data_IF_227893291278
#
_entry.id   IF_227893291278
#
_cell.length_a   1.000
_cell.length_b   1.000
_cell.length_c   1.000
_cell.angle_alpha   90.00
_cell.angle_beta   90.00
_cell.angle_gamma   90.00
#
_symmetry.space_group_name_H-M   'P 1'
#
loop_
_entity.id
_entity.type
_entity.pdbx_description
1 polymer ?
#
# COMPACT_ATOMS: atom_id res chain seq x y z
N UNK A 1 -26.33 33.38 -81.33
CA UNK A 1 -26.73 32.47 -81.06
C UNK A 1 -25.69 31.95 -79.96
N UNK A 2 -25.71 32.24 -78.92
CA UNK A 2 -25.81 30.97 -77.92
C UNK A 2 -25.02 29.75 -77.79
N UNK A 3 -24.04 29.27 -76.51
CA UNK A 3 -24.74 29.29 -75.42
C UNK A 3 -22.97 29.31 -74.69
N UNK A 4 -23.61 29.46 -72.77
CA UNK A 4 -22.09 29.20 -71.79
C UNK A 4 -22.20 27.86 -71.89
N UNK A 5 -20.71 27.30 -71.43
CA UNK A 5 -20.63 26.51 -70.67
C UNK A 5 -18.90 26.87 -69.65
N UNK A 6 -19.65 27.10 -68.40
CA UNK A 6 -18.79 26.87 -67.33
C UNK A 6 -17.69 26.09 -66.85
N UNK A 7 -16.12 26.03 -66.96
CA UNK A 7 -15.59 24.82 -66.58
C UNK A 7 -14.81 25.53 -65.16
N UNK A 8 -15.11 24.88 -63.85
CA UNK A 8 -15.39 24.92 -62.11
C UNK A 8 -13.95 24.60 -62.02
N UNK A 9 -13.01 25.42 -61.15
CA UNK A 9 -11.99 25.46 -60.20
C UNK A 9 -11.40 24.25 -59.95
N UNK A 10 -10.16 23.81 -60.09
CA UNK A 10 -9.39 23.29 -58.88
C UNK A 10 -8.15 23.72 -58.02
N UNK A 11 -8.36 24.49 -56.99
CA UNK A 11 -7.21 24.96 -56.42
C UNK A 11 -6.44 23.89 -56.01
N UNK A 12 -5.21 23.58 -56.18
CA UNK A 12 -4.32 22.28 -55.45
C UNK A 12 -4.30 23.12 -54.21
N UNK A 13 -5.01 22.69 -53.26
CA UNK A 13 -4.75 22.29 -51.60
C UNK A 13 -3.32 21.30 -51.51
N UNK A 14 -2.15 21.81 -51.44
CA UNK A 14 -1.30 20.98 -50.45
C UNK A 14 -1.10 21.21 -49.03
N UNK A 15 -1.96 20.29 -48.64
CA UNK A 15 -2.21 19.82 -47.20
C UNK A 15 -1.10 19.08 -46.74
N UNK A 16 -0.05 20.40 -46.00
CA UNK A 16 1.01 20.22 -45.27
C UNK A 16 0.58 18.65 -43.94
N UNK A 17 0.42 18.14 -44.11
CA UNK A 17 0.53 17.03 -42.81
C UNK A 17 1.91 16.76 -42.34
N UNK A 18 2.05 18.12 -41.28
CA UNK A 18 2.98 17.69 -39.75
C UNK A 18 2.23 16.53 -39.18
N UNK A 19 2.85 15.53 -39.27
CA UNK A 19 2.44 14.33 -38.09
C UNK A 19 3.78 15.00 -37.13
N UNK A 20 3.31 15.36 -36.32
CA UNK A 20 2.82 15.66 -34.73
C UNK A 20 3.50 14.02 -34.12
N UNK A 21 4.58 13.60 -34.02
CA UNK A 21 4.84 12.27 -33.24
C UNK A 21 4.55 12.92 -31.78
N UNK A 22 3.18 12.75 -31.71
CA UNK A 22 3.41 12.48 -29.82
C UNK A 22 4.28 11.47 -29.27
N UNK A 23 5.17 11.94 -28.29
CA UNK A 23 6.02 11.06 -27.56
C UNK A 23 5.56 9.86 -27.13
N UNK A 24 5.74 8.75 -27.88
CA UNK A 24 4.61 7.70 -26.92
C UNK A 24 5.70 8.05 -25.27
N UNK A 25 4.73 8.30 -24.30
CA UNK A 25 5.25 8.51 -22.84
C UNK A 25 5.74 7.03 -22.79
N UNK A 26 7.26 6.77 -22.20
CA UNK A 26 7.83 5.88 -21.90
C UNK A 26 7.17 5.29 -20.79
N UNK A 27 5.64 4.18 -20.86
CA UNK A 27 5.15 3.92 -19.39
C UNK A 27 6.18 3.09 -19.06
N UNK A 28 6.95 3.62 -17.61
CA UNK A 28 7.73 3.09 -16.35
C UNK A 28 6.84 1.47 -16.35
N UNK A 29 7.47 0.52 -16.23
CA UNK A 29 6.43 -0.66 -15.89
C UNK A 29 7.43 -1.12 -14.44
N UNK A 30 6.90 -1.18 -13.39
CA UNK A 30 7.65 -1.47 -12.19
C UNK A 30 6.40 -2.98 -11.52
N UNK A 31 7.16 -4.00 -10.70
CA UNK A 31 6.20 -4.38 -9.93
C UNK A 31 6.17 -4.32 -8.32
N UNK A 32 6.03 -3.96 -7.33
CA UNK A 32 6.05 -4.46 -6.11
C UNK A 32 4.83 -5.65 -5.32
N UNK A 33 5.84 -6.22 -4.17
CA UNK A 33 5.00 -7.15 -4.00
C UNK A 33 4.17 -6.30 -2.58
N UNK A 34 2.57 -6.38 -2.42
CA UNK A 34 2.46 -6.32 -1.02
C UNK A 34 2.42 -7.50 0.08
N UNK A 35 3.05 -7.34 0.78
CA UNK A 35 2.18 -8.47 2.51
C UNK A 35 1.39 -8.11 3.70
N UNK A 36 1.10 -9.16 4.55
CA UNK A 36 0.24 -8.57 5.56
C UNK A 36 0.27 -9.49 6.56
N UNK A 37 -0.15 -9.02 7.76
CA UNK A 37 -0.40 -10.07 8.91
C UNK A 37 0.58 -11.46 8.87
N UNK A 38 1.88 -11.20 9.28
CA UNK A 38 2.71 -12.21 9.31
C UNK A 38 2.56 -12.95 10.43
N UNK A 39 2.66 -12.55 10.94
CA UNK A 39 2.25 -12.97 12.95
C UNK A 39 3.39 -13.75 13.24
N UNK A 40 4.22 -13.40 13.18
CA UNK A 40 5.92 -14.15 13.67
C UNK A 40 6.07 -13.97 14.77
N UNK A 41 7.00 -14.87 15.39
CA UNK A 41 7.11 -14.88 16.66
C UNK A 41 6.47 -15.87 17.69
N UNK A 42 6.02 -15.22 18.56
CA UNK A 42 5.48 -16.55 20.18
C UNK A 42 3.74 -16.61 20.11
N UNK A 43 3.10 -17.36 19.86
CA UNK A 43 1.66 -17.14 19.64
C UNK A 43 0.64 -16.67 20.63
N UNK A 44 -0.17 -16.13 20.22
CA UNK A 44 -1.07 -15.30 21.22
C UNK A 44 -1.80 -15.74 22.04
N UNK A 45 -1.97 -17.49 21.70
CA UNK A 45 -2.71 -18.49 22.71
C UNK A 45 -3.00 -20.07 22.46
N UNK A 46 -3.48 -21.02 22.81
CA UNK A 46 -3.12 -22.02 22.63
C UNK A 46 -3.30 -22.38 21.31
N UNK A 47 -2.79 -21.98 20.65
CA UNK A 47 -2.60 -22.13 18.91
C UNK A 47 -1.73 -23.92 18.97
N UNK A 48 -2.44 -25.20 18.56
CA UNK A 48 -1.20 -26.05 18.64
C UNK A 48 0.47 -25.82 18.34
N UNK A 49 1.36 -26.17 18.97
CA UNK A 49 2.72 -26.06 18.93
C UNK A 49 3.13 -26.48 16.98
N UNK A 50 2.42 -27.14 16.97
CA UNK A 50 2.55 -27.27 15.29
C UNK A 50 1.83 -26.34 14.16
N UNK A 51 1.57 -25.28 14.75
CA UNK A 51 0.79 -24.05 13.85
C UNK A 51 2.02 -22.81 14.04
N UNK A 52 2.87 -23.15 14.95
CA UNK A 52 3.80 -22.32 15.60
C UNK A 52 4.52 -22.20 14.67
N UNK A 53 5.12 -23.07 14.62
CA UNK A 53 6.68 -23.48 13.94
C UNK A 53 6.32 -22.88 12.28
N UNK A 54 5.24 -22.75 11.85
CA UNK A 54 4.70 -22.54 10.53
C UNK A 54 4.95 -21.20 10.09
N UNK A 55 4.56 -20.00 10.98
CA UNK A 55 4.04 -18.27 10.79
C UNK A 55 5.92 -18.37 10.20
N UNK A 56 6.97 -18.11 10.82
CA UNK A 56 8.24 -17.98 10.42
C UNK A 56 8.58 -18.75 9.41
N UNK A 57 8.44 -20.02 9.40
CA UNK A 57 8.43 -20.87 8.17
C UNK A 57 7.96 -20.16 6.78
N UNK A 58 6.97 -20.45 6.41
CA UNK A 58 5.99 -19.84 5.32
C UNK A 58 6.37 -18.63 5.48
N UNK A 59 6.94 -17.47 6.49
CA UNK A 59 7.17 -16.14 5.24
C UNK A 59 8.66 -15.93 4.74
N UNK A 60 9.12 -17.08 5.59
CA UNK A 60 10.75 -17.80 5.09
C UNK A 60 10.54 -18.01 3.56
N UNK A 61 9.74 -19.07 3.74
CA UNK A 61 9.22 -19.48 2.05
C UNK A 61 8.89 -18.20 1.07
N UNK A 62 8.19 -17.49 1.43
CA UNK A 62 7.79 -16.48 0.63
C UNK A 62 9.06 -15.73 0.48
N UNK A 63 9.69 -15.63 1.15
CA UNK A 63 10.99 -14.47 1.19
C UNK A 63 11.94 -15.24 0.53
N UNK A 64 11.90 -16.58 0.04
CA UNK A 64 13.25 -16.88 -0.89
C UNK A 64 12.42 -16.94 -2.36
N UNK A 65 10.82 -17.04 -2.19
CA UNK A 65 10.25 -17.07 -3.72
C UNK A 65 10.56 -15.75 -4.20
N UNK A 66 10.14 -14.90 -3.14
CA UNK A 66 10.53 -13.54 -3.67
C UNK A 66 11.81 -12.99 -4.48
N UNK A 67 12.87 -13.90 -3.78
CA UNK A 67 14.09 -13.63 -4.04
C UNK A 67 14.87 -14.00 -4.98
N UNK A 68 14.01 -15.47 -5.21
CA UNK A 68 14.47 -16.42 -6.33
C UNK A 68 13.88 -16.22 -7.72
N UNK A 69 12.25 -15.83 -7.98
CA UNK A 69 10.93 -16.28 -8.80
C UNK A 69 10.36 -14.92 -9.38
N UNK A 70 9.82 -14.01 -8.23
CA UNK A 70 9.43 -12.50 -8.30
C UNK A 70 10.41 -11.58 -8.63
N UNK A 71 11.14 -11.46 -7.82
CA UNK A 71 11.88 -10.48 -7.96
C UNK A 71 11.49 -8.56 -7.90
N UNK A 72 10.64 -8.12 -7.70
CA UNK A 72 10.09 -6.95 -7.39
C UNK A 72 10.65 -5.89 -7.18
N UNK A 73 10.35 -4.85 -7.51
CA UNK A 73 11.41 -3.79 -7.23
C UNK A 73 11.51 -3.09 -5.85
N UNK A 74 10.48 -4.05 -4.85
CA UNK A 74 10.74 -3.74 -3.18
C UNK A 74 8.96 -4.40 -2.96
N UNK A 75 9.29 -4.53 -1.82
CA UNK A 75 8.45 -5.12 -0.67
C UNK A 75 7.57 -4.65 0.43
N UNK A 76 6.03 -4.34 0.35
CA UNK A 76 5.23 -3.69 1.53
C UNK A 76 4.72 -4.58 2.34
N UNK A 77 4.85 -4.34 3.48
CA UNK A 77 4.44 -4.80 4.95
C UNK A 77 3.45 -4.23 5.30
N UNK A 78 2.26 -4.72 5.57
CA UNK A 78 1.08 -3.63 5.74
C UNK A 78 0.62 -4.10 7.20
N UNK A 79 1.35 -4.21 8.40
CA UNK A 79 1.22 -4.44 9.57
C UNK A 79 1.05 -6.08 9.75
N UNK A 80 0.88 -6.07 11.05
CA UNK A 80 0.72 -7.65 12.09
C UNK A 80 1.84 -8.25 11.80
N UNK A 81 2.87 -7.74 12.04
CA UNK A 81 4.06 -8.45 11.31
C UNK A 81 4.03 -9.80 12.65
N UNK A 82 4.04 -9.68 13.71
CA UNK A 82 4.38 -9.99 15.15
C UNK A 82 2.86 -10.75 15.25
N UNK A 83 2.82 -12.06 16.22
CA UNK A 83 1.74 -12.36 17.06
C UNK A 83 1.41 -11.72 18.48
N UNK A 84 2.27 -11.54 18.81
CA UNK A 84 2.72 -11.14 20.42
C UNK A 84 3.16 -9.67 20.80
N UNK A 85 3.07 -8.39 21.22
CA UNK A 85 3.58 -7.48 21.62
C UNK A 85 4.52 -8.12 22.11
N UNK A 86 5.97 -7.74 21.78
CA UNK A 86 6.71 -8.27 22.83
C UNK A 86 8.59 -8.22 21.93
N UNK A 87 9.32 -7.94 22.48
CA UNK A 87 10.61 -7.10 22.30
C UNK A 87 11.39 -8.39 21.65
N UNK A 88 11.26 -9.50 21.58
CA UNK A 88 11.82 -10.72 21.05
C UNK A 88 11.13 -11.23 19.48
N UNK A 89 9.65 -11.25 19.97
CA UNK A 89 9.05 -11.39 18.69
C UNK A 89 9.40 -10.19 17.36
N UNK A 90 9.62 -8.88 17.67
CA UNK A 90 9.97 -7.66 17.39
C UNK A 90 11.63 -7.96 16.79
N UNK A 91 12.49 -8.19 17.32
CA UNK A 91 13.42 -9.05 17.18
C UNK A 91 13.87 -9.96 16.38
N UNK A 92 13.03 -11.23 16.54
CA UNK A 92 12.70 -12.12 15.53
C UNK A 92 12.15 -12.13 14.00
N UNK A 93 11.11 -11.28 14.02
CA UNK A 93 10.42 -10.36 12.32
C UNK A 93 11.70 -9.40 11.95
N UNK A 94 12.48 -8.54 12.88
CA UNK A 94 13.74 -7.88 12.08
C UNK A 94 14.49 -8.80 11.30
N UNK A 95 14.67 -9.72 12.22
CA UNK A 95 16.16 -10.66 11.17
C UNK A 95 16.00 -11.60 10.09
N UNK A 96 14.37 -11.52 9.92
CA UNK A 96 13.92 -12.03 8.68
C UNK A 96 13.43 -10.73 7.60
N UNK A 97 13.87 -9.55 8.11
CA UNK A 97 14.08 -8.28 7.12
C UNK A 97 14.96 -8.47 6.40
N UNK A 98 16.31 -9.11 6.72
CA UNK A 98 17.41 -9.02 6.80
C UNK A 98 17.99 -10.24 5.31
N UNK A 99 16.89 -11.07 5.48
CA UNK A 99 16.74 -11.83 4.17
C UNK A 99 16.45 -11.72 3.04
N UNK A 100 15.97 -10.37 2.76
CA UNK A 100 15.03 -9.73 1.66
C UNK A 100 16.29 -9.54 0.85
N UNK A 101 16.38 -9.86 -1.24
CA UNK A 101 17.22 -9.43 -1.90
C UNK A 101 16.74 -7.82 -2.20
N UNK A 102 15.60 -7.50 -2.09
CA UNK A 102 14.92 -6.34 -2.45
C UNK A 102 14.70 -5.65 -1.06
N UNK A 103 14.46 -3.98 -1.92
CA UNK A 103 14.24 -3.20 -0.22
C UNK A 103 12.99 -3.24 0.23
N UNK A 104 12.99 -3.93 1.20
CA UNK A 104 11.71 -3.91 2.60
C UNK A 104 11.14 -2.73 2.97
N UNK A 105 9.56 -2.41 2.73
CA UNK A 105 9.46 -1.22 3.81
C UNK A 105 8.26 -1.94 5.04
N UNK A 106 7.73 -1.31 6.18
CA UNK A 106 7.06 -2.50 6.94
C UNK A 106 6.49 -1.49 7.48
N UNK A 107 4.95 -1.12 7.79
CA UNK A 107 4.23 -0.03 8.71
C UNK A 107 3.69 -1.44 9.55
N UNK A 108 3.30 -0.95 10.97
CA UNK A 108 2.75 -1.40 12.00
C UNK A 108 1.16 -1.40 11.99
N UNK A 109 1.19 -2.66 12.52
CA UNK A 109 -0.22 -2.98 12.76
C UNK A 109 -0.97 -3.27 14.20
N UNK A 110 -2.01 -3.07 14.95
CA UNK A 110 -2.39 -3.65 16.19
C UNK A 110 -1.50 -4.65 17.04
N UNK A 111 -0.71 -5.42 16.76
CA UNK A 111 -0.06 -6.54 17.09
C UNK A 111 1.57 -6.04 17.27
N UNK A 112 1.94 -5.24 16.43
CA UNK A 112 3.47 -4.73 16.38
C UNK A 112 3.86 -4.10 17.69
N UNK A 113 3.19 -2.97 18.08
CA UNK A 113 3.14 -2.07 19.16
C UNK A 113 2.54 -2.21 20.40
N UNK A 114 1.21 -3.21 19.78
CA UNK A 114 -0.05 -2.85 21.26
C UNK A 114 -0.54 -1.63 21.19
N UNK A 115 -1.36 -1.45 22.71
CA UNK A 115 -1.98 -0.69 22.73
C UNK A 115 -1.14 0.30 23.69
N UNK A 116 -0.46 -0.52 24.21
CA UNK A 116 0.61 0.59 25.28
C UNK A 116 1.13 1.02 24.51
N UNK A 117 1.68 0.94 22.87
CA UNK A 117 3.16 1.61 22.00
C UNK A 117 4.81 1.16 22.49
N UNK A 118 4.34 0.10 22.77
CA UNK A 118 5.54 -0.57 23.52
C UNK A 118 7.02 0.36 22.73
N UNK A 119 7.23 0.61 21.77
CA UNK A 119 8.39 1.56 21.09
C UNK A 119 9.46 0.10 20.38
N UNK A 120 8.62 -1.15 20.47
CA UNK A 120 9.44 -2.00 19.80
C UNK A 120 9.71 -2.12 18.56
N UNK A 121 8.36 -1.95 17.37
CA UNK A 121 8.43 -1.93 16.19
C UNK A 121 9.36 -0.63 15.69
N UNK A 122 9.31 0.73 16.39
CA UNK A 122 10.17 1.43 15.96
C UNK A 122 11.76 1.22 16.21
N UNK A 123 12.12 0.49 17.61
CA UNK A 123 13.18 0.12 17.70
C UNK A 123 13.78 -0.66 16.48
N UNK A 124 13.15 -2.03 16.57
CA UNK A 124 13.50 -2.89 15.72
C UNK A 124 13.34 -3.15 14.33
N UNK A 125 11.97 -2.17 13.96
CA UNK A 125 11.10 -3.10 12.45
C UNK A 125 11.77 -2.12 11.61
N UNK A 126 10.79 -0.63 11.90
CA UNK A 126 10.89 0.58 11.12
C UNK A 126 10.05 1.91 11.42
N UNK A 127 9.70 2.50 10.47
CA UNK A 127 9.63 4.24 11.14
C UNK A 127 7.95 3.24 10.84
N UNK A 128 7.18 4.25 11.67
CA UNK A 128 5.42 4.32 12.00
C UNK A 128 5.17 4.80 10.39
N UNK A 129 5.85 5.70 9.82
CA UNK A 129 5.04 6.51 8.27
C UNK A 129 6.00 6.40 7.56
N UNK A 130 5.86 5.94 6.06
CA UNK A 130 6.86 5.91 4.85
C UNK A 130 6.21 6.54 3.86
N UNK A 131 7.14 7.23 3.39
CA UNK A 131 7.02 7.51 1.59
C UNK A 131 8.04 6.71 0.34
N UNK A 132 7.35 6.02 -0.28
CA UNK A 132 8.10 5.32 -1.42
C UNK A 132 7.81 6.15 -2.52
N UNK A 133 8.81 7.05 -3.11
CA UNK A 133 8.94 7.34 -3.90
C UNK A 133 9.91 6.99 -5.23
N UNK A 134 9.14 5.99 -5.76
CA UNK A 134 9.61 5.25 -6.77
C UNK A 134 8.72 5.27 -7.77
N UNK A 135 9.30 5.41 -9.23
CA UNK A 135 8.67 5.56 -10.68
C UNK A 135 8.19 4.12 -10.45
N UNK A 136 7.25 3.40 -11.13
CA UNK A 136 5.41 4.33 -11.26
C UNK A 136 4.81 4.58 -10.41
N UNK A 137 5.33 4.66 -9.01
CA UNK A 137 4.36 4.28 -7.72
C UNK A 137 4.87 5.83 -6.75
N UNK A 138 3.78 6.05 -6.16
CA UNK A 138 4.19 7.64 -4.92
C UNK A 138 3.48 6.62 -3.91
N UNK A 139 4.13 5.59 -3.06
CA UNK A 139 3.20 5.02 -1.51
C UNK A 139 3.47 6.01 -0.76
N UNK A 140 2.29 6.11 -0.25
CA UNK A 140 2.05 6.92 0.96
C UNK A 140 1.69 5.62 2.01
N UNK A 141 2.21 4.90 2.82
CA UNK A 141 2.10 4.02 3.92
C UNK A 141 2.27 4.59 5.40
N UNK A 142 1.68 4.33 6.17
CA UNK A 142 1.41 4.62 7.70
C UNK A 142 0.86 4.00 8.59
N UNK A 143 0.70 3.98 9.83
CA UNK A 143 0.51 3.55 11.03
C UNK A 143 -0.96 3.84 11.07
N UNK A 144 -2.19 3.35 10.76
CA UNK A 144 -3.26 3.58 10.45
C UNK A 144 -4.50 3.16 11.69
N UNK A 145 -3.71 3.14 12.96
CA UNK A 145 -4.55 2.96 13.92
C UNK A 145 -5.51 4.10 14.49
N UNK A 146 -6.90 3.51 14.79
CA UNK A 146 -7.51 4.40 15.22
C UNK A 146 -6.53 6.14 15.33
N UNK A 147 -7.64 7.09 14.66
CA UNK A 147 -7.46 8.39 15.47
C UNK A 147 -7.21 8.50 16.43
N UNK A 148 -8.09 8.10 17.76
CA UNK A 148 -8.12 8.35 18.98
C UNK A 148 -7.15 7.37 19.96
N UNK A 149 -6.50 6.23 19.13
CA UNK A 149 -5.48 5.69 20.05
C UNK A 149 -3.90 6.24 18.88
N UNK A 150 -3.70 7.47 18.53
CA UNK A 150 -2.67 8.05 17.60
C UNK A 150 -2.67 9.44 19.30
N UNK A 151 -1.28 9.80 18.84
CA UNK A 151 -1.29 10.50 20.32
C UNK A 151 -1.34 11.95 19.56
N UNK A 152 -1.27 11.67 18.06
CA UNK A 152 -1.58 13.11 17.34
C UNK A 152 -2.07 12.84 16.04
N UNK A 153 -3.64 12.96 16.36
CA UNK A 153 -4.59 12.56 14.57
C UNK A 153 -4.27 13.70 14.08
N UNK A 154 -4.25 15.09 14.89
CA UNK A 154 -4.36 15.80 13.83
C UNK A 154 -2.76 16.40 12.34
N UNK A 155 -1.87 16.28 13.80
CA UNK A 155 -0.47 15.72 12.70
C UNK A 155 -0.56 14.71 11.78
N UNK A 156 -1.37 13.93 12.19
CA UNK A 156 -0.70 12.13 11.36
C UNK A 156 -1.65 12.93 9.57
N UNK A 157 -3.02 12.98 10.08
CA UNK A 157 -4.09 13.39 8.91
C UNK A 157 -3.30 15.12 7.84
N UNK A 158 -2.67 16.18 8.68
CA UNK A 158 -1.76 17.34 7.73
C UNK A 158 -1.05 16.64 7.14
N UNK A 159 0.07 15.69 7.66
CA UNK A 159 0.97 14.92 6.74
C UNK A 159 0.23 14.28 5.73
N UNK A 160 -0.34 12.98 6.12
CA UNK A 160 -1.47 12.09 5.04
C UNK A 160 -1.62 13.35 3.83
N UNK A 161 -2.48 14.54 4.18
CA UNK A 161 -2.75 15.69 3.17
C UNK A 161 -1.87 15.70 2.40
N UNK A 162 -0.56 16.40 2.58
CA UNK A 162 0.47 16.88 2.46
C UNK A 162 1.23 15.45 1.24
N UNK A 163 1.22 14.42 1.91
CA UNK A 163 1.59 13.69 0.85
C UNK A 163 0.85 13.40 -0.46
N UNK A 164 -0.88 13.36 -0.10
CA UNK A 164 -1.36 12.77 -1.00
C UNK A 164 -1.33 14.18 -2.31
N UNK A 165 -0.84 15.10 -2.24
CA UNK A 165 -0.70 16.30 -3.40
C UNK A 165 0.53 15.87 -4.37
N UNK A 166 1.48 15.63 -3.53
CA UNK A 166 2.80 15.48 -4.36
C UNK A 166 3.05 14.41 -5.69
N UNK A 167 1.89 13.14 -5.86
CA UNK A 167 2.22 12.49 -6.93
C UNK A 167 1.06 13.12 -8.07
N UNK A 168 0.54 14.11 -8.04
CA UNK A 168 -0.24 14.60 -9.22
C UNK A 168 0.60 15.44 -10.08
N UNK A 169 1.50 15.73 -9.04
CA UNK A 169 2.80 16.89 -9.70
C UNK A 169 3.61 16.55 -10.27
N UNK A 170 3.66 15.06 -10.43
CA UNK A 170 4.97 14.38 -10.69
C UNK A 170 5.02 12.86 -11.72
N UNK A 171 3.35 12.42 -12.04
CA UNK A 171 2.60 11.80 -12.97
C UNK A 171 3.20 10.19 -12.55
N UNK A 172 3.00 10.49 -11.57
CA UNK A 172 2.97 8.70 -10.91
C UNK A 172 1.65 8.23 -10.31
N UNK A 173 1.73 7.15 -9.77
CA UNK A 173 0.16 6.17 -9.52
C UNK A 173 0.49 6.82 -8.15
N UNK A 174 -0.65 7.03 -7.47
CA UNK A 174 -0.69 7.13 -5.76
C UNK A 174 -1.27 5.94 -5.37
N UNK A 175 -0.66 5.20 -4.31
CA UNK A 175 -0.43 4.27 -3.71
C UNK A 175 -0.64 4.35 -2.44
N UNK A 176 -1.78 4.17 -1.40
CA UNK A 176 -1.98 4.36 -0.19
C UNK A 176 -2.52 3.40 0.76
N UNK A 177 -1.65 3.25 1.71
CA UNK A 177 -1.54 1.37 2.48
C UNK A 177 -1.26 1.72 3.98
N UNK A 178 -1.90 0.76 4.77
CA UNK A 178 -2.52 1.15 6.55
C UNK A 178 -2.95 0.29 6.14
N UNK A 179 -2.34 -0.81 8.12
CA UNK A 179 -3.34 -1.65 8.58
C UNK A 179 -4.80 -1.84 8.28
N UNK A 180 -5.27 -0.68 9.04
CA UNK A 180 -6.49 -0.41 9.74
C UNK A 180 -7.46 0.22 7.77
N UNK A 181 -8.50 -0.25 8.09
CA UNK A 181 -9.14 -0.11 6.76
C UNK A 181 -9.63 1.68 6.92
N UNK A 182 -9.20 2.44 5.47
CA UNK A 182 -9.19 3.27 5.24
C UNK A 182 -10.24 3.95 4.94
N UNK A 183 -11.07 2.92 4.69
CA UNK A 183 -12.96 3.26 4.58
C UNK A 183 -13.67 3.08 5.59
N UNK A 184 -14.39 3.67 5.83
CA UNK A 184 -15.87 3.91 7.10
C UNK A 184 -17.13 2.64 6.06
N UNK A 185 -17.07 1.64 6.88
CA UNK A 185 -18.22 0.87 6.19
C UNK A 185 -19.20 1.87 7.13
N UNK A 186 -20.34 2.71 6.09
CA UNK A 186 -21.84 2.60 6.31
C UNK A 186 -22.33 1.16 6.31
N UNK A 187 -22.17 0.35 7.48
CA UNK A 187 -23.20 -0.70 8.25
C UNK A 187 -24.33 0.19 8.01
N UNK A 188 -25.19 -0.40 7.26
CA UNK A 188 -26.33 0.14 7.38
C UNK A 188 -27.00 -0.57 8.94
N UNK A 189 -27.32 1.06 10.11
CA UNK A 189 -28.24 0.34 11.18
C UNK A 189 -29.19 0.32 10.55
N UNK A 190 -29.68 -1.08 10.64
CA UNK A 190 -31.14 -1.94 10.11
C UNK A 190 -31.46 -1.35 11.93
N UNK A 191 -32.78 -0.34 11.94
CA UNK A 191 -32.95 -0.32 13.14
C UNK A 191 -33.48 -1.38 14.28
N UNK A 192 -33.13 -1.96 15.14
CA UNK A 192 -33.29 -2.79 16.22
C UNK A 192 -34.76 -2.81 15.99
N UNK A 193 -35.69 -3.87 15.14
CA UNK A 193 -36.69 -4.52 15.26
C UNK A 193 -37.04 -5.31 16.54
N UNK A 194 -37.12 -4.86 17.98
CA UNK A 194 -37.02 -5.99 18.93
C UNK A 194 -37.35 -4.58 19.93
N UNK A 195 -38.50 -4.29 20.25
CA UNK A 195 -39.49 -3.77 21.23
C UNK A 195 -41.05 -3.65 20.29
N UNK A 196 -41.58 -4.95 20.12
CA UNK A 196 -43.00 -5.38 20.46
C UNK A 196 -42.96 -6.58 20.73
N UNK A 197 -43.37 -7.07 21.98
CA UNK A 197 -44.17 -7.53 22.39
C UNK A 197 -44.04 -7.98 23.92
N UNK A 198 -45.70 -8.32 24.58
CA UNK A 198 -46.07 -8.25 26.16
C UNK A 198 -45.03 -6.96 27.14
N UNK A 199 -45.78 -6.82 27.80
CA UNK A 199 -47.52 -6.97 28.33
C UNK A 199 -47.88 -5.06 28.48
#
# INVERSE_FOLDING_TARGET
>A
MTRRSVLIRLASAITFLLGTTVPALAQTTGMFVQMSDTHVGKPATYETVEKMATHKEKVTRIIDEINAVIRPDFVLITGDTISVTDEESAKEFAALLKRFAVPVYVVPGNHDDGSVRSGWFQKYVGPTRIVIDRKPWYVVAFDGRPLMENENPGELLGWIGTELTKPRESGRALVVASHYRCISRTVGRTPNRRARSSS
#
